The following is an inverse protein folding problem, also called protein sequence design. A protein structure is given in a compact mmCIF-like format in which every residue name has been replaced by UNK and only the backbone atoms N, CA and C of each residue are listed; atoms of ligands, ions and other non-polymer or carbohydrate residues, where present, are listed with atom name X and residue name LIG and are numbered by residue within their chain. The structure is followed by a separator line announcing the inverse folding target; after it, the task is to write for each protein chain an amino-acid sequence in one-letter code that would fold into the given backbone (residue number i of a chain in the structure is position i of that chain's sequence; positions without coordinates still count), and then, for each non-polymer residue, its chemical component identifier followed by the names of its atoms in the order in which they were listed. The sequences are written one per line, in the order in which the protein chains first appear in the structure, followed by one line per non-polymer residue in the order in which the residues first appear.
data_IF_533167720394
#
_entry.id   IF_533167720394
#
_cell.length_a   1.000
_cell.length_b   1.000
_cell.length_c   1.000
_cell.angle_alpha   90.00
_cell.angle_beta   90.00
_cell.angle_gamma   90.00
#
_symmetry.space_group_name_H-M   'P 1'
#
loop_
_entity.id
_entity.type
_entity.pdbx_description
1 polymer ?
#
# COMPACT_ATOMS: atom_id res chain seq x y z
N UNK A 1 -18.44 6.44 21.24
CA UNK A 1 -17.13 6.35 21.50
C UNK A 1 -16.20 7.07 20.91
N UNK A 2 -15.68 8.03 21.60
CA UNK A 2 -14.66 9.05 20.62
C UNK A 2 -14.27 8.68 19.53
N UNK A 3 -14.19 9.06 18.39
CA UNK A 3 -13.66 9.15 17.34
C UNK A 3 -11.90 9.74 17.32
N UNK A 4 -11.43 8.76 17.97
CA UNK A 4 -9.93 9.35 18.02
C UNK A 4 -9.08 9.52 16.81
N UNK A 5 -9.08 10.68 16.41
CA UNK A 5 -8.32 11.47 15.38
C UNK A 5 -7.11 10.38 15.08
N UNK A 6 -7.09 9.50 13.88
CA UNK A 6 -5.19 9.12 13.45
C UNK A 6 -5.16 10.03 13.34
N UNK A 7 -3.44 10.28 13.40
CA UNK A 7 -2.67 10.95 13.81
C UNK A 7 -1.73 10.61 12.45
N UNK A 8 -2.28 10.50 11.15
CA UNK A 8 -2.08 10.30 10.23
C UNK A 8 -1.16 11.78 9.27
N UNK A 9 -1.21 12.73 9.63
CA UNK A 9 -0.83 13.98 9.41
C UNK A 9 0.87 13.88 9.77
N UNK A 10 1.39 13.43 10.71
CA UNK A 10 2.68 13.08 11.11
C UNK A 10 3.17 11.88 10.31
N UNK A 11 2.81 11.57 9.40
CA UNK A 11 2.98 9.97 8.86
C UNK A 11 3.20 10.58 7.29
N UNK A 12 4.83 10.10 6.70
CA UNK A 12 4.92 10.53 5.41
C UNK A 12 4.23 10.00 4.72
N UNK A 13 3.97 10.46 3.08
CA UNK A 13 2.60 9.81 1.88
C UNK A 13 4.09 8.13 1.21
N UNK A 14 2.45 7.54 0.99
CA UNK A 14 2.77 6.47 0.45
C UNK A 14 4.32 5.81 0.23
N UNK A 15 5.11 5.58 -0.40
CA UNK A 15 6.34 4.79 -0.04
C UNK A 15 7.46 5.36 0.89
N UNK A 16 7.52 6.58 1.12
CA UNK A 16 8.46 7.76 1.95
C UNK A 16 7.42 6.68 3.61
N UNK A 17 6.83 6.93 3.74
CA UNK A 17 5.85 5.79 4.59
C UNK A 17 6.23 4.51 5.36
N UNK A 18 6.03 3.57 3.95
CA UNK A 18 7.19 2.23 4.03
C UNK A 18 8.24 2.51 4.33
N UNK A 19 9.06 3.40 3.87
CA UNK A 19 10.34 3.47 4.59
C UNK A 19 10.75 4.02 5.58
N UNK A 20 10.20 4.76 6.10
CA UNK A 20 9.89 5.34 7.71
C UNK A 20 9.20 3.97 8.46
N UNK A 21 8.38 3.51 8.31
CA UNK A 21 8.50 2.11 9.02
C UNK A 21 9.14 0.73 9.48
N UNK A 22 9.66 1.02 7.78
CA UNK A 22 11.39 -0.29 7.80
C UNK A 22 11.75 0.54 8.71
N UNK A 23 12.55 1.93 8.49
CA UNK A 23 13.46 1.84 9.77
C UNK A 23 13.20 2.05 10.94
N UNK A 24 12.12 2.31 11.28
CA UNK A 24 11.48 2.25 12.82
C UNK A 24 11.93 0.65 12.85
N UNK A 25 11.34 -0.35 12.34
CA UNK A 25 11.39 -1.90 12.65
C UNK A 25 13.06 -2.19 12.52
N UNK A 26 13.79 -1.46 12.08
CA UNK A 26 15.25 -2.16 11.98
C UNK A 26 16.19 -1.31 13.13
N UNK A 27 15.97 0.02 13.45
CA UNK A 27 16.91 0.66 14.49
C UNK A 27 16.42 1.18 15.88
N UNK A 28 15.36 0.10 15.97
CA UNK A 28 14.70 0.69 17.29
C UNK A 28 13.93 -0.52 18.48
N UNK A 29 14.36 -1.90 17.96
CA UNK A 29 13.29 -2.43 18.86
C UNK A 29 11.78 -2.39 18.75
N UNK A 30 11.34 -1.77 17.96
CA UNK A 30 9.85 -1.76 17.88
C UNK A 30 8.83 -2.66 17.05
N UNK A 31 7.58 -2.40 17.67
CA UNK A 31 7.36 -3.59 17.10
C UNK A 31 6.34 -2.67 15.89
N UNK A 32 5.33 -3.76 15.06
CA UNK A 32 4.37 -2.90 14.13
C UNK A 32 3.31 -2.79 15.20
N UNK A 33 2.71 -3.56 16.65
CA UNK A 33 2.02 -2.92 17.32
C UNK A 33 2.42 -1.85 18.24
N UNK A 34 3.90 -1.68 18.33
CA UNK A 34 4.37 -0.01 19.03
C UNK A 34 4.05 0.67 17.92
N UNK A 35 4.72 0.90 16.77
CA UNK A 35 4.40 1.83 15.83
C UNK A 35 2.46 2.09 15.63
N UNK A 36 1.89 1.11 15.22
CA UNK A 36 0.68 1.53 15.22
C UNK A 36 -0.35 2.34 16.39
N UNK A 37 0.54 2.06 17.82
CA UNK A 37 -0.09 2.48 18.68
C UNK A 37 0.64 4.08 18.79
N UNK A 38 1.45 4.16 18.55
CA UNK A 38 2.41 5.36 18.96
C UNK A 38 1.79 6.35 17.54
N UNK A 39 1.41 5.87 16.95
CA UNK A 39 1.08 6.79 15.69
C UNK A 39 -0.97 6.90 15.71
N UNK A 40 -1.27 5.80 16.72
CA UNK A 40 -2.38 5.95 16.97
C UNK A 40 -3.06 5.81 15.39
N UNK A 41 -2.79 4.50 14.63
CA UNK A 41 -2.85 3.51 13.17
C UNK A 41 -3.55 2.38 13.75
N UNK A 42 -4.07 1.45 12.68
CA UNK A 42 -4.39 0.20 12.82
C UNK A 42 -2.81 -0.70 12.28
N UNK A 43 -2.75 -1.64 13.06
CA UNK A 43 -2.01 -2.52 12.62
C UNK A 43 -1.90 -2.99 10.90
N UNK A 44 -3.17 -2.88 10.94
CA UNK A 44 -4.04 -3.27 9.51
C UNK A 44 -2.96 -1.69 8.34
N UNK A 45 -2.97 -0.69 9.05
CA UNK A 45 -2.97 0.09 8.38
C UNK A 45 -0.91 0.09 7.85
N UNK A 46 -0.19 -0.49 9.18
CA UNK A 46 1.06 -0.14 9.42
C UNK A 46 1.70 -1.44 8.01
N UNK A 47 0.93 -2.41 8.53
CA UNK A 47 1.42 -3.83 7.38
C UNK A 47 1.55 -2.80 6.10
N UNK A 48 -0.30 -2.82 5.77
CA UNK A 48 -0.48 -2.57 4.30
C UNK A 48 0.74 -1.43 3.81
N UNK A 49 1.00 -0.28 4.83
CA UNK A 49 1.86 0.47 3.96
C UNK A 49 3.34 -0.09 3.95
N UNK A 50 3.83 -1.32 4.71
CA UNK A 50 5.05 -1.99 4.59
C UNK A 50 4.82 -2.79 3.29
N UNK A 51 4.09 -3.30 3.20
CA UNK A 51 3.47 -4.00 1.69
C UNK A 51 3.90 -3.30 0.33
N UNK A 52 3.59 -2.27 0.73
CA UNK A 52 3.84 -1.36 -0.48
C UNK A 52 5.62 -1.12 -1.49
N UNK A 53 6.17 -2.08 -0.41
CA UNK A 53 7.84 -1.86 -0.73
C UNK A 53 8.09 -3.07 -1.44
N UNK A 54 6.84 -3.83 -1.34
CA UNK A 54 6.92 -5.27 -2.72
C UNK A 54 6.44 -4.78 -4.02
N UNK A 55 6.03 -3.20 -4.02
CA UNK A 55 5.76 -3.33 -5.66
C UNK A 55 6.69 -2.92 -6.37
N UNK A 56 6.64 -3.52 -8.20
CA UNK A 56 7.46 -3.27 -8.95
C UNK A 56 7.70 -1.91 -9.26
N UNK A 57 8.81 -1.78 -9.52
CA UNK A 57 9.00 0.03 -9.54
C UNK A 57 7.96 0.64 -10.71
N UNK A 58 7.80 0.29 -11.70
CA UNK A 58 6.73 0.66 -12.54
C UNK A 58 5.47 1.41 -12.02
N UNK A 59 5.49 0.59 -10.70
CA UNK A 59 3.97 0.39 -10.54
C UNK A 59 4.03 1.09 -9.17
N UNK A 60 5.48 1.48 -8.62
CA UNK A 60 5.53 2.63 -7.76
C UNK A 60 6.05 3.83 -8.10
N UNK A 61 6.74 3.99 -9.22
CA UNK A 61 6.33 5.56 -9.79
C UNK A 61 4.99 5.94 -10.15
N UNK A 62 4.11 5.25 -10.99
CA UNK A 62 2.81 5.47 -10.75
C UNK A 62 2.31 6.00 -9.90
N UNK A 63 2.21 5.24 -8.54
CA UNK A 63 2.07 5.25 -6.85
C UNK A 63 2.35 6.91 -6.52
N UNK A 64 4.00 7.36 -7.04
CA UNK A 64 4.56 8.60 -6.50
C UNK A 64 3.85 9.19 -7.25
N UNK A 65 3.33 9.25 -8.30
CA UNK A 65 3.22 10.86 -9.19
C UNK A 65 1.65 10.44 -9.07
N UNK A 66 1.37 10.09 -8.40
CA UNK A 66 -0.22 10.32 -8.31
C UNK A 66 -1.36 9.38 -9.57
N UNK A 67 -0.64 8.87 -10.13
CA UNK A 67 -1.43 8.01 -11.43
C UNK A 67 -2.24 6.99 -10.91
N UNK A 68 -1.67 5.97 -9.85
CA UNK A 68 -2.48 5.11 -8.91
C UNK A 68 -2.85 5.56 -7.44
N UNK A 69 -3.52 5.49 -6.79
CA UNK A 69 -3.67 5.58 -5.27
C UNK A 69 -3.36 4.37 -4.67
N UNK A 70 -2.93 4.40 -3.16
CA UNK A 70 -2.97 3.37 -2.46
C UNK A 70 -3.60 2.35 -2.52
N UNK A 71 -4.71 2.07 -2.76
CA UNK A 71 -5.93 1.37 -2.82
C UNK A 71 -5.58 0.70 -3.90
N UNK A 72 -5.43 0.85 -4.93
CA UNK A 72 -5.18 0.81 -6.21
C UNK A 72 -3.57 -0.59 -6.06
N UNK A 73 -2.80 0.27 -5.37
CA UNK A 73 -1.41 -0.57 -5.33
C UNK A 73 -1.83 -1.61 -4.37
N UNK A 74 -2.52 -1.54 -3.29
CA UNK A 74 -3.15 -2.50 -2.42
C UNK A 74 -3.61 -3.80 -3.21
N UNK A 75 -4.35 -3.33 -4.39
CA UNK A 75 -4.99 -4.79 -4.87
C UNK A 75 -4.51 -5.06 -6.00
N UNK A 76 -3.38 -4.63 -6.34
CA UNK A 76 -2.23 -4.63 -7.18
C UNK A 76 -1.22 -5.76 -6.28
N UNK A 77 -1.00 -5.83 -5.19
CA UNK A 77 -0.12 -6.37 -4.70
C UNK A 77 -0.56 -8.07 -4.10
N UNK A 78 -2.05 -8.35 -4.74
CA UNK A 78 -2.86 -9.72 -4.68
C UNK A 78 -2.26 -10.42 -5.89
N UNK A 79 -1.63 -10.05 -6.43
CA UNK A 79 -1.28 -10.76 -7.51
C UNK A 79 0.36 -10.75 -7.28
N UNK A 80 1.20 -12.05 -7.21
CA UNK A 80 2.49 -12.81 -7.22
C UNK A 80 3.06 -12.44 -7.76
N UNK A 81 2.86 -12.20 -9.28
CA UNK A 81 3.77 -12.52 -10.53
C UNK A 81 3.60 -11.07 -10.74
N UNK A 82 5.09 -10.49 -11.07
CA UNK A 82 5.41 -9.17 -11.00
C UNK A 82 5.06 -8.58 -12.55
N UNK A 83 4.76 -9.26 -13.07
CA UNK A 83 4.94 -9.55 -15.15
C UNK A 83 3.70 -9.22 -14.77
N UNK A 84 2.38 -10.23 -14.34
CA UNK A 84 1.25 -9.96 -14.54
C UNK A 84 1.18 -8.61 -13.44
N UNK A 85 1.43 -8.38 -12.97
CA UNK A 85 0.97 -7.16 -11.76
C UNK A 85 1.53 -5.62 -12.67
N UNK A 86 2.22 -5.92 -13.49
CA UNK A 86 2.98 -4.93 -14.61
C UNK A 86 1.91 -4.97 -15.66
N UNK A 87 1.37 -5.88 -15.79
CA UNK A 87 0.24 -5.60 -17.18
C UNK A 87 -0.87 -5.14 -16.63
N UNK A 88 -1.04 -5.65 -15.34
CA UNK A 88 -2.43 -4.97 -14.70
C UNK A 88 -2.39 -4.02 -14.43
N UNK A 89 -1.12 -3.07 -14.05
CA UNK A 89 -1.11 -1.51 -13.59
C UNK A 89 -1.40 -1.17 -15.22
N UNK A 90 -0.52 -0.86 -16.21
CA UNK A 90 -1.08 -0.70 -17.28
C UNK A 90 -2.09 -0.60 -17.99
N UNK A 91 -2.87 -1.61 -18.07
CA UNK A 91 -4.46 -1.91 -17.85
C UNK A 91 -5.35 -0.79 -16.77
N UNK A 92 -4.90 -0.67 -16.09
CA UNK A 92 -5.27 0.43 -14.71
C UNK A 92 -5.07 1.55 -15.53
N UNK A 93 -3.97 2.02 -15.78
CA UNK A 93 -4.15 3.31 -16.50
C UNK A 93 -4.75 3.91 -17.78
N UNK A 94 -4.94 2.79 -18.40
CA UNK A 94 -5.35 3.41 -19.77
C UNK A 94 -6.86 3.40 -19.39
N UNK A 95 -7.65 2.47 -19.14
CA UNK A 95 -9.13 2.17 -18.55
C UNK A 95 -9.44 2.81 -17.42
N UNK A 96 -8.81 3.56 -16.80
CA UNK A 96 -9.10 3.99 -15.44
C UNK A 96 -9.50 3.03 -14.45
N UNK A 97 -9.21 2.16 -14.46
CA UNK A 97 -10.34 1.12 -13.49
C UNK A 97 -10.29 1.40 -12.22
N UNK A 98 -11.10 1.14 -11.41
CA UNK A 98 -11.76 1.32 -10.31
C UNK A 98 -11.00 0.44 -9.09
N UNK A 99 -10.86 0.64 -7.56
CA UNK A 99 -9.84 -0.51 -6.72
C UNK A 99 -11.39 -1.87 -6.70
N UNK A 100 -12.14 -1.33 -6.98
CA UNK A 100 -13.18 -2.55 -6.61
C UNK A 100 -13.45 -3.54 -7.87
N UNK A 101 -13.15 -2.85 -9.07
CA UNK A 101 -12.90 -3.53 -10.40
C UNK A 101 -11.83 -4.56 -10.19
N UNK A 102 -10.48 -4.03 -10.15
CA UNK A 102 -8.99 -4.74 -9.90
C UNK A 102 -9.00 -6.11 -8.84
N UNK A 103 -9.84 -5.66 -7.63
CA UNK A 103 -10.01 -6.35 -6.67
C UNK A 103 -11.27 -7.82 -7.28
N UNK A 104 -11.88 -7.31 -7.66
CA UNK A 104 -12.65 -8.05 -8.51
C UNK A 104 -11.94 -9.04 -9.64
N UNK A 105 -10.95 -8.62 -10.86
CA UNK A 105 -10.55 -9.00 -11.55
C UNK A 105 -9.32 -10.07 -11.40
N UNK A 106 -8.55 -9.83 -10.21
CA UNK A 106 -7.77 -10.48 -9.44
C UNK A 106 -8.21 -11.85 -8.53
N UNK A 107 -9.48 -11.61 -8.08
CA UNK A 107 -10.35 -12.37 -7.49
C UNK A 107 -10.59 -13.65 -8.56
N UNK A 108 -11.43 -12.91 -9.62
CA UNK A 108 -11.37 -14.08 -10.40
C UNK A 108 -10.80 -14.91 -11.23
N UNK A 109 -9.26 -13.96 -11.56
CA UNK A 109 -8.26 -14.75 -12.15
C UNK A 109 -7.54 -15.91 -11.41
N UNK A 110 -7.91 -16.23 -10.19
CA UNK A 110 -7.32 -17.43 -9.37
C UNK A 110 -8.17 -18.14 -9.36
N UNK A 111 -9.47 -18.49 -10.22
CA UNK A 111 -10.09 -19.93 -10.11
C UNK A 111 -9.42 -20.06 -11.29
#
# INVERSE_FOLDING_TARGET
MKSEEKNTSLLPPHLKRADFFLSLLRESEITITEIARRYKVSLSFVSNTLRLIKLPEAVKEGLLNGDISEGHARALLMVSDSQKMIMLYKKIIVEKLSVRKIEKLVKEGKN
#
